data_IF_104277393081
#
_entry.id   IF_104277393081
#
_cell.length_a   1.000
_cell.length_b   1.000
_cell.length_c   1.000
_cell.angle_alpha   90.00
_cell.angle_beta   90.00
_cell.angle_gamma   90.00
#
_symmetry.space_group_name_H-M   'P 1'
#
loop_
_entity.id
_entity.type
_entity.pdbx_description
1 polymer ?
#
# COMPACT_ATOMS: atom_id res chain seq x y z
N UNK A 1 -1.01 17.30 -13.71
CA UNK A 1 -0.28 16.82 -12.45
C UNK A 1 1.02 17.33 -11.76
N UNK A 2 0.87 17.08 -10.44
CA UNK A 2 1.19 18.23 -9.35
C UNK A 2 2.54 17.59 -9.12
N UNK A 3 3.79 18.62 -9.90
CA UNK A 3 5.28 17.90 -10.24
C UNK A 3 5.17 17.62 -8.57
N UNK A 4 6.16 16.48 -8.01
CA UNK A 4 6.74 16.00 -6.68
C UNK A 4 7.98 16.92 -6.82
N UNK A 5 8.27 16.96 -5.56
CA UNK A 5 9.75 18.34 -5.64
C UNK A 5 10.86 17.12 -4.92
N UNK A 6 12.05 17.09 -5.35
CA UNK A 6 13.10 15.98 -4.95
C UNK A 6 14.09 17.29 -4.22
N UNK A 7 14.52 17.06 -2.92
CA UNK A 7 15.21 17.84 -2.43
C UNK A 7 16.58 16.60 -1.97
N UNK A 8 18.01 17.29 -1.76
CA UNK A 8 18.86 16.57 -0.87
C UNK A 8 18.60 15.73 -0.02
N UNK A 9 17.37 15.95 0.26
CA UNK A 9 17.09 14.87 1.80
C UNK A 9 16.27 13.86 1.42
N UNK A 10 15.44 13.98 0.44
CA UNK A 10 14.26 12.72 -0.22
C UNK A 10 13.41 13.55 -1.22
N UNK A 11 12.29 13.21 -1.01
CA UNK A 11 11.14 13.52 -2.06
C UNK A 11 10.13 14.41 -1.11
N UNK A 12 9.43 15.51 -1.44
CA UNK A 12 8.65 16.24 -0.28
C UNK A 12 7.37 15.60 -1.18
N UNK A 13 6.90 15.25 -0.43
CA UNK A 13 5.53 14.68 -0.58
C UNK A 13 4.42 15.72 0.49
N UNK A 14 3.18 16.47 -0.53
CA UNK A 14 2.66 17.17 -0.52
C UNK A 14 1.07 16.56 0.80
N UNK A 15 0.88 17.36 1.93
CA UNK A 15 0.07 17.11 2.88
C UNK A 15 -0.84 16.55 2.72
N UNK A 16 -1.50 17.11 1.44
CA UNK A 16 -2.62 16.69 0.97
C UNK A 16 -2.97 15.21 0.21
N UNK A 17 -1.78 14.99 -0.05
CA UNK A 17 -1.64 13.38 -0.77
C UNK A 17 -1.85 12.32 0.36
N UNK A 18 -1.33 12.92 1.61
CA UNK A 18 -0.78 11.42 3.23
C UNK A 18 -2.75 11.90 3.84
N UNK A 19 -3.39 12.74 3.28
CA UNK A 19 -4.59 12.69 3.78
C UNK A 19 -5.11 11.34 4.26
N UNK A 20 -5.24 11.26 5.43
CA UNK A 20 -6.05 10.00 6.07
C UNK A 20 -4.91 8.83 6.27
N UNK A 21 -3.68 9.04 6.23
CA UNK A 21 -2.65 8.46 6.65
C UNK A 21 -2.29 9.13 8.12
N UNK A 22 -2.83 8.59 9.15
CA UNK A 22 -2.34 9.45 10.79
C UNK A 22 -1.97 8.02 11.69
N UNK A 23 -0.52 8.21 12.47
CA UNK A 23 0.04 7.65 12.57
C UNK A 23 1.35 6.87 11.75
N UNK A 24 1.62 5.75 12.73
CA UNK A 24 2.52 4.92 11.73
C UNK A 24 2.09 4.08 10.81
N UNK A 25 2.64 4.60 9.59
CA UNK A 25 2.82 4.04 8.34
C UNK A 25 3.59 3.25 8.19
N UNK A 26 3.79 1.96 6.91
CA UNK A 26 4.46 1.36 6.61
C UNK A 26 4.76 1.51 4.98
N UNK A 27 6.57 1.72 5.12
CA UNK A 27 6.65 2.20 3.42
C UNK A 27 7.25 0.72 2.77
N UNK A 28 7.05 1.02 1.54
CA UNK A 28 6.92 -0.58 0.60
C UNK A 28 8.07 0.01 -0.65
N UNK A 29 8.89 0.19 -1.21
CA UNK A 29 9.56 0.20 -2.63
C UNK A 29 9.14 -1.24 -3.32
N UNK A 30 8.64 -0.94 -4.75
CA UNK A 30 8.69 -1.63 -5.62
C UNK A 30 9.05 -1.23 -6.60
N UNK A 31 9.66 -1.59 -7.62
CA UNK A 31 10.83 -0.67 -8.84
C UNK A 31 10.78 0.75 -8.31
N UNK A 32 9.87 1.72 -8.73
CA UNK A 32 9.93 3.12 -9.10
C UNK A 32 8.75 3.44 -8.91
N UNK A 33 7.99 2.61 -7.61
CA UNK A 33 6.76 3.06 -6.66
C UNK A 33 7.35 2.57 -5.44
N UNK A 34 6.92 3.87 -4.53
CA UNK A 34 6.52 3.77 -3.68
C UNK A 34 5.17 3.44 -2.65
N UNK A 35 4.32 2.88 -2.34
CA UNK A 35 3.53 2.47 -1.39
C UNK A 35 3.44 2.57 0.22
N UNK A 36 3.22 3.87 0.39
CA UNK A 36 2.76 4.20 1.77
C UNK A 36 1.49 3.76 2.23
N UNK A 37 1.55 3.09 3.36
CA UNK A 37 -0.09 2.19 4.33
C UNK A 37 0.18 1.94 5.26
N UNK A 38 -1.26 2.77 5.48
CA UNK A 38 -1.91 2.84 6.84
C UNK A 38 -1.59 1.39 7.69
N UNK A 39 -0.72 0.90 8.91
CA UNK A 39 -1.46 -0.32 9.81
C UNK A 39 -2.71 -1.00 9.30
N UNK A 40 -3.89 0.28 9.78
CA UNK A 40 -5.02 -0.64 9.65
C UNK A 40 -5.46 -0.89 7.68
N UNK A 41 -5.12 -0.56 6.96
CA UNK A 41 -5.46 -0.73 5.74
C UNK A 41 -4.18 -2.03 5.13
N UNK A 42 -2.70 -2.37 5.71
CA UNK A 42 -2.44 -3.13 5.55
C UNK A 42 -2.97 -4.77 5.80
N UNK A 43 -3.36 -4.64 7.40
CA UNK A 43 -4.37 -5.43 8.07
C UNK A 43 -5.36 -6.25 7.09
N UNK A 44 -6.42 -4.87 6.60
CA UNK A 44 -7.11 -5.34 5.94
C UNK A 44 -6.51 -5.84 5.05
N UNK A 45 -6.24 -5.69 3.84
CA UNK A 45 -5.76 -5.85 2.47
C UNK A 45 -5.02 -7.65 2.91
N UNK A 46 -4.05 -7.78 4.07
CA UNK A 46 -3.85 -9.27 3.71
C UNK A 46 -5.16 -10.22 4.11
N UNK A 47 -5.80 -9.79 5.39
CA UNK A 47 -7.15 -10.60 5.50
C UNK A 47 -7.18 -10.90 4.00
N UNK A 48 -8.00 -9.76 3.16
CA UNK A 48 -8.60 -9.82 1.80
C UNK A 48 -7.59 -10.72 1.22
N UNK A 49 -6.55 -10.56 1.13
CA UNK A 49 -5.83 -11.48 -0.03
C UNK A 49 -5.34 -12.85 0.62
N UNK A 50 -5.43 -13.72 1.81
CA UNK A 50 -6.34 -14.71 2.40
C UNK A 50 -7.37 -15.04 2.01
N UNK A 51 -8.52 -14.44 2.17
CA UNK A 51 -9.96 -15.11 1.60
C UNK A 51 -9.56 -15.01 0.00
N UNK A 52 -8.96 -14.20 -0.69
CA UNK A 52 -9.02 -14.31 -2.14
C UNK A 52 -8.27 -15.72 -2.60
N UNK A 53 -7.28 -16.04 -1.84
CA UNK A 53 -6.28 -17.14 -1.88
C UNK A 53 -7.01 -18.44 -1.69
N UNK A 54 -7.71 -18.56 -0.30
CA UNK A 54 -8.79 -19.83 -0.31
C UNK A 54 -9.56 -20.11 -1.30
N UNK A 55 -9.94 -18.87 -1.96
CA UNK A 55 -11.53 -18.91 -2.56
C UNK A 55 -10.65 -19.75 -4.20
N UNK A 56 -9.13 -19.21 -4.47
CA UNK A 56 -8.55 -20.07 -5.25
C UNK A 56 -8.28 -21.17 -5.34
N UNK A 57 -7.84 -21.29 -3.95
CA UNK A 57 -7.91 -23.26 -3.87
C UNK A 57 -8.72 -24.04 -3.77
N UNK A 58 -9.96 -23.67 -3.14
CA UNK A 58 -10.93 -24.56 -3.72
C UNK A 58 -11.76 -24.44 -5.17
N UNK A 59 -11.34 -23.33 -5.85
CA UNK A 59 -11.97 -23.56 -7.06
C UNK A 59 -10.96 -24.61 -8.14
N UNK A 60 -9.36 -24.56 -7.07
CA UNK A 60 -8.56 -25.80 -8.64
C UNK A 60 -9.07 -26.76 -7.30
N UNK A 61 -9.39 -27.10 -6.42
CA UNK A 61 -9.99 -28.30 -6.35
C UNK A 61 -11.44 -28.88 -6.48
N UNK A 62 -12.00 -28.35 -7.39
CA UNK A 62 -13.08 -28.95 -7.65
C UNK A 62 -13.51 -28.70 -9.55
N UNK A 63 -12.12 -28.42 -9.93
CA UNK A 63 -11.50 -28.77 -11.47
C UNK A 63 -10.96 -29.90 -11.34
#
# INVERSE_FOLDING_TARGET
MSKLRRTKEGLLIPSSLLKGLTGLVSVQRQGNVLFIESERRRTARRRAARMVQRLRQVAIERH
#
